data_IF_626427964841
#
_entry.id   IF_626427964841
#
_cell.length_a   1.000
_cell.length_b   1.000
_cell.length_c   1.000
_cell.angle_alpha   90.00
_cell.angle_beta   90.00
_cell.angle_gamma   90.00
#
_symmetry.space_group_name_H-M   'P 1'
#
loop_
_entity.id
_entity.type
_entity.pdbx_description
1 polymer ?
#
# COMPACT_ATOMS: atom_id res chain seq x y z
N UNK A 1 25.38 6.46 13.52
CA UNK A 1 25.57 5.68 13.54
C UNK A 1 26.41 5.52 11.66
N UNK A 2 27.15 4.28 11.26
CA UNK A 2 28.38 4.70 10.41
C UNK A 2 27.27 3.49 9.61
N UNK A 3 26.84 4.15 8.24
CA UNK A 3 26.58 3.70 7.33
C UNK A 3 27.06 2.67 6.41
N UNK A 4 28.99 2.99 6.52
CA UNK A 4 29.75 2.03 6.37
C UNK A 4 29.26 0.78 6.71
N UNK A 5 29.16 0.46 8.21
CA UNK A 5 28.97 -1.03 8.61
C UNK A 5 27.92 -1.82 7.98
N UNK A 6 27.36 -1.29 7.66
CA UNK A 6 25.55 -1.65 6.54
C UNK A 6 25.79 -1.78 5.41
N UNK A 7 27.10 -1.28 4.59
CA UNK A 7 27.18 -1.36 3.53
C UNK A 7 28.07 -2.53 3.53
N UNK A 8 29.62 -2.75 4.65
CA UNK A 8 29.98 -4.00 5.02
C UNK A 8 29.42 -5.07 5.12
N UNK A 9 28.48 -5.11 5.57
CA UNK A 9 27.48 -6.37 5.78
C UNK A 9 26.86 -6.97 5.27
N UNK A 10 26.48 -5.71 3.69
CA UNK A 10 26.02 -6.44 2.82
C UNK A 10 26.53 -6.64 1.77
N UNK A 11 28.44 -6.43 1.78
CA UNK A 11 29.15 -6.64 0.90
C UNK A 11 29.23 -5.48 -0.11
N UNK A 12 28.27 -4.00 -0.23
CA UNK A 12 28.50 -3.31 -1.18
C UNK A 12 29.55 -2.52 -1.18
N UNK A 13 29.95 -2.45 -2.68
CA UNK A 13 31.01 -1.56 -2.96
C UNK A 13 30.80 0.12 -3.54
N UNK A 14 29.72 0.68 -3.01
CA UNK A 14 29.32 2.03 -3.47
C UNK A 14 29.03 3.06 -2.58
N UNK A 15 29.07 4.16 -3.21
CA UNK A 15 29.01 5.55 -2.75
C UNK A 15 27.59 5.43 -2.91
N UNK A 16 26.66 5.93 -1.13
CA UNK A 16 25.36 5.97 -1.24
C UNK A 16 24.97 7.35 -1.76
N UNK A 17 23.47 7.29 -2.04
CA UNK A 17 22.69 8.32 -2.40
C UNK A 17 21.63 8.16 -1.55
N UNK A 18 21.28 9.12 -1.35
CA UNK A 18 19.81 9.41 -0.31
C UNK A 18 18.51 9.77 -1.33
N UNK A 19 18.01 8.77 -1.22
CA UNK A 19 16.60 8.82 -1.95
C UNK A 19 15.60 10.25 -1.23
N UNK A 20 15.14 10.98 -1.87
CA UNK A 20 13.87 11.82 -1.26
C UNK A 20 12.52 11.03 -1.76
N UNK A 21 11.99 11.28 0.09
CA UNK A 21 10.40 10.64 0.16
C UNK A 21 10.34 9.18 0.61
N UNK A 22 9.66 9.12 1.99
CA UNK A 22 9.06 7.95 2.78
C UNK A 22 9.18 8.68 3.74
N UNK A 23 8.65 8.00 4.83
CA UNK A 23 9.10 8.30 6.71
C UNK A 23 10.80 8.10 7.15
N UNK A 24 11.47 7.59 5.98
CA UNK A 24 12.78 6.83 6.77
C UNK A 24 14.00 7.36 5.69
N UNK A 25 15.26 7.23 6.36
CA UNK A 25 16.17 7.60 5.23
C UNK A 25 16.32 6.06 4.74
N UNK A 26 16.45 6.42 3.26
CA UNK A 26 16.26 5.54 2.29
C UNK A 26 17.36 5.89 1.27
N UNK A 27 18.94 4.51 1.07
CA UNK A 27 19.58 5.35 0.14
C UNK A 27 20.21 4.11 -0.59
N UNK A 28 19.96 4.61 -2.11
CA UNK A 28 20.88 4.04 -3.06
C UNK A 28 22.07 3.56 -3.27
N UNK A 29 22.31 2.83 -3.44
CA UNK A 29 23.85 2.42 -3.52
C UNK A 29 23.98 1.13 -4.32
N UNK A 30 24.52 1.85 -5.71
CA UNK A 30 24.42 1.03 -7.14
C UNK A 30 23.12 0.73 -7.50
N UNK A 31 23.18 -0.72 -7.49
CA UNK A 31 21.90 -1.63 -7.83
C UNK A 31 21.12 -2.26 -6.33
N UNK A 32 21.65 -1.71 -5.55
CA UNK A 32 21.10 -2.11 -3.94
C UNK A 32 20.23 -0.67 -3.73
N UNK A 33 19.10 -0.62 -2.71
CA UNK A 33 18.06 -0.11 -1.77
C UNK A 33 18.23 -0.55 -0.37
N UNK A 34 19.04 0.49 0.26
CA UNK A 34 19.02 0.06 1.34
C UNK A 34 18.10 1.11 2.35
N UNK A 35 17.07 0.23 3.35
CA UNK A 35 16.20 0.63 3.86
C UNK A 35 16.18 0.08 5.22
N UNK A 36 15.82 1.18 6.58
CA UNK A 36 16.16 0.97 7.77
C UNK A 36 14.16 0.70 8.02
N UNK A 37 14.39 -0.50 8.85
CA UNK A 37 13.04 -1.48 9.61
C UNK A 37 12.70 -0.03 11.04
N UNK A 38 11.81 0.51 10.92
CA UNK A 38 11.36 1.02 11.90
C UNK A 38 10.79 0.16 13.29
N UNK A 39 11.21 0.20 14.48
CA UNK A 39 10.34 0.11 15.59
C UNK A 39 9.02 0.66 15.36
N UNK A 40 7.53 -0.26 15.33
CA UNK A 40 6.31 -0.44 14.88
C UNK A 40 5.53 0.76 15.53
N UNK A 41 5.15 1.76 14.73
CA UNK A 41 4.55 3.21 15.67
C UNK A 41 3.14 3.05 15.05
N UNK A 42 1.96 4.12 15.22
CA UNK A 42 0.99 4.49 14.90
C UNK A 42 0.96 4.66 13.27
N UNK A 43 1.93 4.90 12.99
CA UNK A 43 1.84 4.91 11.11
C UNK A 43 2.69 3.64 10.20
N UNK A 44 3.38 2.53 11.42
CA UNK A 44 4.26 1.77 10.29
C UNK A 44 3.77 0.65 10.88
N UNK A 45 3.71 -0.60 10.60
CA UNK A 45 3.76 -2.02 11.14
C UNK A 45 5.00 -3.04 10.53
N UNK A 46 6.54 -2.29 10.31
CA UNK A 46 7.49 -3.13 9.80
C UNK A 46 8.04 -3.57 10.79
N UNK A 47 7.46 -4.52 11.43
CA UNK A 47 8.13 -5.47 12.59
C UNK A 47 9.31 -5.82 12.06
N UNK A 48 10.33 -6.64 12.87
CA UNK A 48 12.03 -7.38 12.04
C UNK A 48 10.94 -8.56 11.50
N UNK A 49 10.13 -9.06 12.15
CA UNK A 49 9.43 -10.42 12.28
C UNK A 49 9.04 -10.40 10.59
N UNK A 50 7.96 -8.90 10.06
CA UNK A 50 7.31 -9.32 9.02
C UNK A 50 7.79 -8.73 8.01
N UNK A 51 9.02 -7.85 8.20
CA UNK A 51 10.25 -7.58 7.22
C UNK A 51 11.30 -8.90 6.55
N UNK A 52 11.39 -9.65 7.45
CA UNK A 52 12.14 -10.84 7.58
C UNK A 52 11.07 -11.48 6.67
N UNK A 53 9.86 -12.05 6.90
CA UNK A 53 8.69 -12.85 6.10
C UNK A 53 8.91 -12.46 4.72
N UNK A 54 8.56 -10.85 4.39
CA UNK A 54 8.61 -10.36 3.30
C UNK A 54 9.78 -10.46 2.41
N UNK A 55 10.78 -10.68 2.81
CA UNK A 55 11.91 -10.95 2.26
C UNK A 55 12.35 -12.09 1.84
N UNK A 56 11.60 -13.79 2.65
CA UNK A 56 11.95 -14.79 2.36
C UNK A 56 10.80 -15.03 1.17
N UNK A 57 9.43 -14.37 1.13
CA UNK A 57 8.97 -15.04 -0.37
C UNK A 57 9.38 -13.94 -1.30
N UNK A 58 9.99 -13.04 -1.10
CA UNK A 58 10.35 -11.82 -2.12
C UNK A 58 11.46 -12.51 -3.35
N UNK A 59 12.03 -13.98 -2.16
CA UNK A 59 12.57 -14.68 -3.46
C UNK A 59 12.48 -15.90 -4.50
N UNK A 60 11.01 -16.46 -3.78
CA UNK A 60 10.29 -17.19 -4.65
C UNK A 60 9.40 -16.52 -5.44
N UNK A 61 9.16 -15.41 -5.51
CA UNK A 61 7.96 -15.11 -5.81
C UNK A 61 7.92 -14.85 -7.34
N UNK A 62 7.40 -15.52 -8.25
CA UNK A 62 7.33 -15.77 -9.44
C UNK A 62 7.01 -14.56 -10.27
N UNK A 63 7.79 -13.58 -11.21
CA UNK A 63 7.52 -12.38 -11.40
C UNK A 63 6.83 -12.24 -12.76
N UNK A 64 5.54 -12.25 -13.02
CA UNK A 64 4.82 -12.57 -14.66
C UNK A 64 3.92 -11.58 -14.83
N UNK A 65 4.22 -10.51 -15.72
CA UNK A 65 3.45 -9.24 -15.71
C UNK A 65 3.35 -8.45 -14.88
N UNK A 66 4.62 -8.71 -14.47
CA UNK A 66 4.87 -7.50 -12.74
C UNK A 66 6.19 -7.51 -12.50
N UNK A 67 7.04 -6.47 -11.97
CA UNK A 67 8.19 -6.44 -11.55
C UNK A 67 8.31 -6.12 -9.65
N UNK A 68 8.94 -6.90 -8.27
CA UNK A 68 8.82 -6.83 -7.36
C UNK A 68 10.60 -6.88 -6.90
N UNK A 69 11.09 -5.82 -6.23
CA UNK A 69 12.01 -5.90 -5.34
C UNK A 69 12.63 -7.24 -4.77
N UNK A 70 13.66 -8.20 -5.08
CA UNK A 70 14.26 -9.01 -4.34
C UNK A 70 14.94 -8.26 -2.83
N UNK A 71 14.56 -9.02 -1.49
CA UNK A 71 15.92 -8.98 -0.77
C UNK A 71 17.37 -9.40 -0.47
N UNK A 72 18.07 -8.76 -0.36
CA UNK A 72 19.26 -9.12 -0.55
C UNK A 72 20.25 -9.65 1.50
N UNK A 73 20.81 -10.88 1.52
CA UNK A 73 20.79 -11.52 2.60
C UNK A 73 22.36 -10.66 2.98
N UNK A 74 22.38 -10.56 4.20
CA UNK A 74 23.78 -9.91 4.51
C UNK A 74 25.00 -10.87 4.52
N UNK A 75 26.14 -10.65 4.61
CA UNK A 75 27.48 -11.83 4.40
C UNK A 75 27.23 -12.87 5.65
N UNK A 76 26.27 -12.73 6.86
CA UNK A 76 25.94 -13.89 7.66
C UNK A 76 24.21 -14.94 7.72
N UNK A 77 24.33 -13.94 6.16
CA UNK A 77 22.77 -14.59 5.35
C UNK A 77 21.60 -14.58 6.62
N UNK A 78 21.66 -13.20 6.71
CA UNK A 78 20.52 -12.71 7.90
C UNK A 78 19.91 -11.29 6.86
N UNK A 79 18.26 -11.02 6.78
CA UNK A 79 17.74 -10.13 5.89
C UNK A 79 17.88 -8.92 6.77
N UNK A 80 18.12 -9.77 8.09
CA UNK A 80 18.36 -7.49 8.24
C UNK A 80 19.60 -7.46 9.14
N UNK A 81 20.09 -6.53 9.21
CA UNK A 81 21.40 -6.37 10.41
C UNK A 81 21.21 -6.03 11.30
N UNK A 82 21.98 -5.94 12.29
CA UNK A 82 21.94 -5.42 14.15
C UNK A 82 21.25 -4.63 13.98
N UNK A 83 21.45 -3.34 13.62
CA UNK A 83 20.72 -2.19 13.82
C UNK A 83 19.50 -1.59 12.71
N UNK A 84 18.71 -2.71 12.07
CA UNK A 84 17.56 -2.74 11.79
C UNK A 84 17.68 -2.70 10.27
N UNK A 85 19.00 -2.61 9.19
CA UNK A 85 18.81 -1.88 8.06
C UNK A 85 18.25 -3.76 7.48
N UNK A 86 17.66 -3.23 6.13
CA UNK A 86 17.84 -4.20 5.09
C UNK A 86 17.86 -3.67 3.77
N UNK A 87 18.11 -4.17 2.67
CA UNK A 87 18.47 -4.49 1.52
C UNK A 87 17.77 -4.74 0.29
N UNK A 88 17.47 -4.25 -0.90
CA UNK A 88 16.34 -4.49 -1.43
C UNK A 88 17.78 -4.39 -2.92
N UNK A 89 16.95 -4.97 -4.04
CA UNK A 89 17.72 -4.84 -5.63
C UNK A 89 16.92 -3.54 -5.76
N UNK A 90 17.49 -2.94 -6.70
CA UNK A 90 16.84 -1.45 -7.16
C UNK A 90 16.02 -2.32 -8.42
N UNK A 91 14.59 -1.54 -8.25
CA UNK A 91 14.04 -1.52 -9.78
C UNK A 91 13.56 -0.22 -10.22
N UNK A 92 14.23 -0.74 -11.90
CA UNK A 92 13.59 1.01 -12.87
C UNK A 92 12.67 1.28 -12.44
N UNK A 93 12.96 2.39 -13.18
CA UNK A 93 11.43 3.33 -13.69
C UNK A 93 11.37 4.75 -12.96
N UNK A 94 10.30 5.62 -13.27
CA UNK A 94 9.77 6.50 -12.82
C UNK A 94 8.50 6.14 -11.71
N UNK A 95 8.43 7.00 -10.60
CA UNK A 95 6.86 6.77 -10.08
C UNK A 95 5.51 6.74 -11.11
N UNK A 96 4.62 6.23 -10.85
CA UNK A 96 3.32 6.38 -11.64
C UNK A 96 2.83 7.89 -11.84
N UNK A 97 1.82 7.63 -12.54
CA UNK A 97 0.59 9.06 -12.36
C UNK A 97 -0.96 8.26 -13.21
N UNK A 98 -1.62 9.23 -13.13
CA UNK A 98 -3.07 8.89 -13.64
C UNK A 98 -3.16 8.66 -14.46
N UNK A 99 -1.89 9.10 -15.68
CA UNK A 99 -2.20 8.18 -17.28
C UNK A 99 -1.56 7.20 -17.81
N UNK A 100 -1.19 6.09 -16.20
CA UNK A 100 -0.28 4.97 -16.41
C UNK A 100 -1.68 3.61 -16.38
N UNK A 101 -2.82 4.15 -15.59
CA UNK A 101 -3.44 3.05 -15.27
C UNK A 101 -4.37 2.17 -15.72
N UNK A 102 -4.03 1.96 -17.73
CA UNK A 102 -4.38 1.03 -17.78
C UNK A 102 -3.44 -0.10 -17.91
N UNK A 103 -2.15 0.12 -18.02
CA UNK A 103 -1.15 -0.79 -17.79
C UNK A 103 -0.94 -0.91 -16.48
N UNK A 104 -1.39 -0.55 -15.48
CA UNK A 104 -1.61 -0.69 -14.36
C UNK A 104 -2.03 -1.73 -13.53
N UNK A 105 -3.21 -1.51 -13.95
CA UNK A 105 -4.88 -2.42 -13.56
C UNK A 105 -3.67 -4.14 -13.95
N UNK A 106 -3.49 -4.11 -14.99
CA UNK A 106 -3.05 -5.46 -15.57
C UNK A 106 -1.65 -6.14 -14.31
N UNK A 107 -0.71 -5.37 -14.40
CA UNK A 107 0.10 -5.52 -13.70
C UNK A 107 -0.35 -6.16 -11.84
N UNK A 108 -1.54 -4.77 -11.31
CA UNK A 108 -2.13 -5.36 -10.19
C UNK A 108 -2.33 -6.70 -9.97
N UNK A 109 -3.35 -7.14 -10.93
CA UNK A 109 -4.00 -8.23 -10.92
C UNK A 109 -3.17 -9.58 -11.49
N UNK A 110 -2.13 -9.32 -12.27
CA UNK A 110 -0.95 -10.09 -12.50
C UNK A 110 0.14 -10.44 -11.05
N UNK A 111 0.29 -9.06 -9.75
CA UNK A 111 1.32 -9.54 -8.90
C UNK A 111 0.23 -10.17 -7.85
N UNK A 112 -1.10 -9.47 -7.46
CA UNK A 112 -1.56 -10.25 -6.27
C UNK A 112 -2.11 -12.16 -6.50
N UNK A 113 -1.98 -12.18 -8.20
CA UNK A 113 -2.00 -13.99 -8.54
C UNK A 113 -1.13 -14.05 -8.16
N UNK A 114 0.56 -13.59 -8.38
CA UNK A 114 1.55 -14.42 -7.83
C UNK A 114 1.60 -14.32 -6.40
N UNK A 115 1.21 -13.64 -5.77
CA UNK A 115 0.80 -13.66 -3.85
C UNK A 115 -0.14 -14.54 -3.26
N UNK A 116 -1.22 -15.12 -4.14
CA UNK A 116 -2.71 -15.64 -3.95
C UNK A 116 -2.29 -17.13 -2.97
N UNK A 117 -0.74 -17.65 -3.49
CA UNK A 117 -0.08 -19.09 -2.64
C UNK A 117 0.35 -18.71 -1.62
N UNK A 118 0.64 -17.10 -1.16
CA UNK A 118 1.47 -16.84 -0.40
C UNK A 118 0.63 -17.17 1.45
N UNK A 119 1.15 -18.00 2.55
CA UNK A 119 -0.09 -18.30 3.42
C UNK A 119 -0.03 -17.08 3.90
N UNK A 120 -1.13 -16.71 5.03
CA UNK A 120 -1.47 -15.59 5.87
C UNK A 120 -0.08 -15.32 7.37
N UNK A 121 0.67 -14.36 7.44
CA UNK A 121 1.53 -14.18 8.29
C UNK A 121 0.64 -14.02 10.02
N UNK A 122 0.44 -14.62 10.85
CA UNK A 122 -0.20 -14.53 12.04
C UNK A 122 -0.39 -12.36 12.62
N UNK A 123 0.81 -11.67 12.27
CA UNK A 123 1.25 -10.60 12.70
C UNK A 123 0.51 -9.37 11.63
N UNK A 124 -0.04 -10.02 10.83
CA UNK A 124 -1.01 -9.30 9.83
C UNK A 124 -2.34 -8.98 10.77
N UNK A 125 -2.98 -9.78 11.67
CA UNK A 125 -3.68 -9.50 12.97
C UNK A 125 -3.55 -8.95 14.38
N UNK A 126 -2.11 -8.67 14.08
CA UNK A 126 -1.89 -7.52 15.48
C UNK A 126 -1.54 -6.60 14.57
N UNK A 127 -1.93 -6.22 13.57
CA UNK A 127 -1.49 -4.79 13.25
C UNK A 127 -2.52 -3.66 13.68
N UNK A 128 -1.64 -3.03 14.82
CA UNK A 128 -2.24 -1.70 15.68
C UNK A 128 -1.91 -0.33 15.23
N UNK A 129 -1.78 -0.14 14.19
CA UNK A 129 -1.19 1.29 12.66
C UNK A 129 -2.59 1.42 12.33
N UNK A 130 -2.39 3.08 12.63
CA UNK A 130 -3.73 3.58 12.45
C UNK A 130 -3.98 2.75 10.71
N UNK A 131 -3.32 2.51 10.20
CA UNK A 131 -3.83 1.72 8.52
C UNK A 131 -4.60 0.42 9.21
N UNK A 132 -4.16 -0.29 10.31
CA UNK A 132 -4.42 -1.46 10.61
C UNK A 132 -5.91 -1.51 11.21
N UNK A 133 -5.75 -0.41 12.12
CA UNK A 133 -7.41 -0.01 12.82
C UNK A 133 -8.15 0.02 12.05
N UNK A 134 -8.24 0.82 10.96
CA UNK A 134 -8.75 1.69 9.91
C UNK A 134 -9.18 1.09 8.73
N UNK A 135 -8.63 -0.49 8.74
CA UNK A 135 -8.75 -1.25 7.56
C UNK A 135 -9.73 -2.69 8.40
N UNK A 136 -10.14 -2.85 9.77
CA UNK A 136 -10.56 -4.05 10.49
C UNK A 136 -12.21 -2.56 10.64
N UNK A 137 -11.69 -1.41 10.59
CA UNK A 137 -13.48 -0.78 10.50
C UNK A 137 -13.69 -0.57 9.08
N UNK A 138 -13.32 0.08 7.96
CA UNK A 138 -13.78 -0.30 6.75
C UNK A 138 -14.20 -2.10 6.10
N UNK A 139 -14.26 -2.78 6.85
CA UNK A 139 -14.74 -4.40 7.09
C UNK A 139 -15.62 -4.91 7.95
N UNK A 140 -15.93 -3.82 9.26
CA UNK A 140 -17.70 -4.30 9.74
C UNK A 140 -17.17 -3.76 11.10
N UNK A 141 -15.71 -4.09 11.61
CA UNK A 141 -15.59 -3.17 13.10
C UNK A 141 -16.04 -1.61 13.51
N UNK A 142 -16.24 -0.85 14.72
CA UNK A 142 -16.18 -0.14 14.79
C UNK A 142 -15.67 0.25 15.70
N UNK A 143 -14.98 1.96 15.25
CA UNK A 143 -14.09 2.81 16.53
C UNK A 143 -14.76 2.67 17.44
N UNK A 144 -14.40 2.97 18.58
CA UNK A 144 -15.13 3.43 19.80
C UNK A 144 -15.67 5.16 19.77
N UNK A 145 -14.45 6.00 18.76
CA UNK A 145 -14.75 7.07 18.70
C UNK A 145 -14.58 7.79 17.45
N UNK A 146 -14.99 8.86 16.85
CA UNK A 146 -14.80 9.08 15.46
C UNK A 146 -14.59 10.37 15.89
N UNK A 147 -13.33 11.39 15.20
CA UNK A 147 -13.66 12.75 15.32
C UNK A 147 -14.40 13.31 15.02
N UNK A 148 -15.03 14.61 15.10
CA UNK A 148 -16.41 15.07 14.93
C UNK A 148 -16.53 15.28 13.30
N UNK A 149 -15.35 16.18 12.92
CA UNK A 149 -14.52 16.68 11.47
C UNK A 149 -14.90 15.44 10.69
N UNK A 150 -14.63 13.81 10.78
CA UNK A 150 -14.74 13.15 9.65
C UNK A 150 -15.60 12.63 10.07
N UNK A 151 -16.26 12.42 10.86
CA UNK A 151 -17.40 11.96 11.03
C UNK A 151 -18.77 11.80 10.07
N UNK A 152 -18.78 13.30 9.80
CA UNK A 152 -20.45 12.86 9.15
C UNK A 152 -20.46 12.19 7.40
N UNK A 153 -18.70 12.70 7.15
CA UNK A 153 -18.44 11.70 5.75
C UNK A 153 -18.25 10.13 6.23
N UNK A 154 -17.53 9.81 7.18
CA UNK A 154 -17.81 8.39 7.55
C UNK A 154 -19.14 7.58 7.70
N UNK A 155 -20.14 8.38 8.33
CA UNK A 155 -21.26 7.70 8.45
C UNK A 155 -22.42 7.89 7.31
N UNK A 156 -22.26 8.66 6.15
CA UNK A 156 -22.66 8.92 5.12
C UNK A 156 -22.01 7.10 4.27
N UNK A 157 -20.70 6.72 3.94
CA UNK A 157 -20.18 5.94 4.10
C UNK A 157 -20.42 4.84 4.29
N UNK A 158 -20.60 4.70 5.44
CA UNK A 158 -20.94 3.50 6.28
C UNK A 158 -22.54 3.02 5.55
N UNK A 159 -23.13 3.98 5.82
CA UNK A 159 -24.45 3.83 5.00
C UNK A 159 -25.16 3.27 3.58
N UNK A 160 -23.76 3.69 2.90
CA UNK A 160 -23.71 3.39 1.51
C UNK A 160 -22.68 1.64 1.60
N UNK A 161 -22.56 1.53 2.66
CA UNK A 161 -21.60 -0.34 2.74
C UNK A 161 -22.33 -1.09 2.68
N UNK A 162 -22.11 -1.96 1.80
CA UNK A 162 -23.07 -3.14 2.07
C UNK A 162 -21.96 -4.59 2.35
N UNK A 163 -22.74 -5.81 2.52
CA UNK A 163 -21.88 -6.86 2.65
C UNK A 163 -21.77 -7.50 1.36
N UNK A 164 -20.39 -7.71 1.09
CA UNK A 164 -19.98 -8.50 -0.33
C UNK A 164 -19.46 -9.98 -0.08
N UNK A 165 -20.20 -10.91 -0.87
CA UNK A 165 -20.01 -12.13 -0.84
C UNK A 165 -19.38 -12.69 -2.10
N UNK A 166 -18.28 -13.83 -1.88
CA UNK A 166 -18.04 -14.62 -3.12
C UNK A 166 -16.50 -13.84 -3.50
N UNK A 167 -15.78 -13.00 -2.92
CA UNK A 167 -14.36 -12.76 -2.66
C UNK A 167 -13.96 -13.39 -1.69
N UNK A 168 -12.57 -13.74 -2.17
CA UNK A 168 -11.68 -14.62 -1.11
C UNK A 168 -10.64 -13.66 -0.75
N UNK A 169 -10.59 -13.45 0.49
CA UNK A 169 -9.46 -12.99 0.93
C UNK A 169 -7.75 -13.70 0.90
N UNK A 170 -6.77 -12.75 0.28
CA UNK A 170 -5.80 -13.52 0.32
C UNK A 170 -4.32 -12.19 0.62
N UNK A 171 -3.08 -12.42 0.59
CA UNK A 171 -2.19 -11.26 0.93
C UNK A 171 -2.39 -10.03 -0.10
N UNK A 172 -2.44 -9.06 -0.57
CA UNK A 172 -2.90 -7.97 -0.79
C UNK A 172 -1.64 -6.82 -0.84
N UNK A 173 -1.24 -5.76 -1.43
CA UNK A 173 -0.70 -4.67 -0.93
C UNK A 173 -1.44 -3.67 -0.92
N UNK A 174 -1.71 -3.26 0.33
CA UNK A 174 -2.39 -2.55 1.38
C UNK A 174 -2.28 -0.93 0.70
N UNK A 175 -0.78 -0.60 0.18
CA UNK A 175 -0.44 0.61 -0.46
C UNK A 175 -0.06 1.00 -1.57
N UNK A 176 -1.06 0.74 -2.65
CA UNK A 176 -0.87 1.02 -3.63
C UNK A 176 -0.96 2.52 -4.30
N UNK A 177 -0.05 3.44 -3.45
CA UNK A 177 -0.37 4.60 -4.03
C UNK A 177 0.43 5.03 -5.09
N UNK A 178 0.49 5.92 -5.90
CA UNK A 178 1.06 6.61 -7.10
C UNK A 178 2.94 6.29 -6.91
N UNK A 179 3.00 6.61 -5.93
CA UNK A 179 4.98 6.66 -5.59
C UNK A 179 5.56 5.16 -4.99
N UNK A 180 4.48 4.26 -4.74
CA UNK A 180 4.76 2.81 -4.27
C UNK A 180 4.24 1.71 -5.90
N UNK A 181 4.66 2.66 -7.23
CA UNK A 181 4.27 1.73 -8.46
C UNK A 181 5.42 2.74 -9.14
N UNK A 182 6.37 1.89 -9.83
CA UNK A 182 7.45 2.31 -10.96
C UNK A 182 6.80 1.54 -12.32
N UNK A 183 7.09 3.01 -13.48
CA UNK A 183 6.70 2.21 -14.65
C UNK A 183 8.56 2.83 -15.16
N UNK A 184 8.08 1.81 -16.25
CA UNK A 184 9.69 2.09 -17.25
C UNK A 184 9.26 1.48 -18.49
N UNK A 185 9.84 2.35 -19.79
CA UNK A 185 10.04 1.83 -21.07
C UNK A 185 9.53 0.35 -21.52
N UNK A 186 8.80 -0.30 -21.95
CA UNK A 186 8.98 -1.87 -22.26
C UNK A 186 8.83 -2.49 -21.26
N UNK A 187 8.64 -2.63 -20.02
CA UNK A 187 8.96 -3.22 -18.90
C UNK A 187 7.47 -3.25 -18.23
N UNK A 188 6.90 -4.41 -17.88
CA UNK A 188 5.69 -4.37 -16.79
C UNK A 188 5.79 -3.30 -15.61
N UNK A 189 4.87 -2.92 -14.91
CA UNK A 189 5.12 -2.14 -13.90
C UNK A 189 5.32 -2.84 -12.54
N UNK A 190 6.29 -1.84 -11.75
CA UNK A 190 6.88 -2.71 -10.71
C UNK A 190 6.39 -1.94 -9.45
N UNK A 191 5.91 -3.41 -8.49
CA UNK A 191 5.29 -2.96 -7.02
C UNK A 191 6.25 -2.71 -6.49
N UNK A 192 6.70 -1.66 -5.22
CA UNK A 192 7.64 -1.45 -4.25
C UNK A 192 6.59 -0.99 -2.45
N UNK A 193 8.02 -1.33 -1.74
CA UNK A 193 7.24 -0.93 -0.17
C UNK A 193 5.63 -1.48 -0.22
N UNK A 194 5.40 -3.29 0.15
CA UNK A 194 4.73 -4.03 0.53
C UNK A 194 4.45 -3.51 1.43
N UNK A 195 3.29 -3.25 1.81
CA UNK A 195 2.45 -3.49 3.14
C UNK A 195 1.14 -3.71 3.07
N UNK A 196 1.55 -5.30 3.96
CA UNK A 196 0.93 -5.79 3.76
C UNK A 196 -0.34 -6.60 4.45
N UNK A 197 -2.05 -6.62 3.89
CA UNK A 197 -2.87 -6.80 4.23
C UNK A 197 -3.49 -7.96 3.58
N UNK A 198 -4.56 -8.79 4.44
CA UNK A 198 -5.50 -10.11 4.22
C UNK A 198 -6.80 -10.01 4.09
N UNK A 199 -7.07 -9.87 2.70
CA UNK A 199 -8.18 -8.92 2.24
C UNK A 199 -8.47 -9.23 0.58
N UNK A 200 -9.69 -9.32 -0.61
CA UNK A 200 -9.49 -9.76 -1.43
C UNK A 200 -8.72 -8.71 -2.42
N UNK A 201 -8.36 -8.81 -3.25
CA UNK A 201 -7.69 -8.51 -4.16
C UNK A 201 -8.89 -7.35 -5.07
N UNK A 202 -9.80 -7.61 -5.20
CA UNK A 202 -10.55 -6.29 -5.27
C UNK A 202 -10.74 -4.79 -4.85
N UNK A 203 -10.42 -5.37 -2.73
CA UNK A 203 -9.83 -4.04 -2.55
C UNK A 203 -8.74 -3.58 -2.54
N UNK A 204 -7.90 -4.39 -2.75
CA UNK A 204 -6.09 -3.63 -3.45
C UNK A 204 -6.56 -2.72 -4.58
N UNK A 205 -7.16 -3.46 -5.74
CA UNK A 205 -7.86 -2.23 -7.34
C UNK A 205 -8.45 -1.15 -6.54
N UNK A 206 -9.63 -1.34 -5.81
CA UNK A 206 -10.37 -0.29 -4.40
C UNK A 206 -9.39 1.15 -4.59
N UNK A 207 -8.46 0.51 -3.64
CA UNK A 207 -7.36 1.81 -2.87
C UNK A 207 -7.08 2.23 -3.85
N UNK A 208 -6.44 1.60 -5.33
CA UNK A 208 -5.75 2.12 -6.08
C UNK A 208 -6.42 2.92 -7.08
N UNK A 209 -8.00 2.67 -6.85
CA UNK A 209 -8.57 3.58 -8.00
C UNK A 209 -9.44 4.74 -7.32
N UNK A 210 -9.25 4.49 -6.38
CA UNK A 210 -9.08 5.77 -5.32
C UNK A 210 -8.28 6.92 -5.13
N UNK A 211 -6.77 6.02 -5.19
CA UNK A 211 -5.69 7.10 -5.73
C UNK A 211 -5.62 7.57 -6.73
N UNK A 212 -5.79 7.26 -7.93
CA UNK A 212 -5.94 7.50 -9.13
C UNK A 212 -6.91 8.74 -9.73
N UNK A 213 -8.31 8.10 -9.14
CA UNK A 213 -9.08 8.89 -9.35
C UNK A 213 -9.70 9.97 -8.35
N UNK A 214 -10.58 9.59 -7.62
CA UNK A 214 -11.18 10.50 -6.55
C UNK A 214 -10.41 11.42 -6.02
N UNK A 215 -8.63 11.03 -5.46
CA UNK A 215 -8.10 11.68 -4.93
C UNK A 215 -7.24 12.88 -5.83
N UNK A 216 -7.07 12.26 -7.27
CA UNK A 216 -6.69 13.52 -7.84
C UNK A 216 -7.79 14.39 -8.64
N UNK A 217 -9.09 14.43 -7.81
CA UNK A 217 -10.20 14.92 -8.25
C UNK A 217 -10.92 14.93 -9.64
N UNK A 218 -10.64 13.51 -10.42
CA UNK A 218 -11.21 12.71 -11.40
C UNK A 218 -11.58 11.32 -11.19
N UNK A 219 -13.05 11.65 -11.22
CA UNK A 219 -13.99 10.04 -11.30
C UNK A 219 -13.93 9.63 -12.79
N UNK A 220 -13.16 10.43 -13.80
CA UNK A 220 -13.76 9.41 -15.26
C UNK A 220 -13.06 8.21 -15.52
N UNK A 221 -11.82 8.03 -14.83
CA UNK A 221 -10.24 6.84 -14.43
C UNK A 221 -11.90 5.89 -13.99
N UNK A 222 -12.79 6.37 -13.19
CA UNK A 222 -13.19 5.18 -12.84
C UNK A 222 -13.92 3.76 -13.71
N UNK A 223 -14.35 4.24 -14.80
CA UNK A 223 -14.89 3.50 -15.55
C UNK A 223 -13.38 1.74 -16.69
N UNK A 224 -12.27 2.13 -16.06
CA UNK A 224 -11.21 1.33 -15.96
C UNK A 224 -11.76 -0.16 -15.35
N UNK A 225 -12.41 0.39 -13.82
CA UNK A 225 -12.55 -0.29 -12.96
C UNK A 225 -14.30 -1.10 -12.75
N UNK A 226 -14.88 -0.60 -13.67
CA UNK A 226 -16.64 -0.98 -13.23
C UNK A 226 -16.56 -2.24 -13.03
N UNK A 227 -15.90 -3.11 -14.36
CA UNK A 227 -16.01 -4.37 -14.72
C UNK A 227 -16.13 -5.45 -13.33
N UNK A 228 -15.10 -4.56 -12.32
CA UNK A 228 -14.65 -5.71 -11.24
C UNK A 228 -16.30 -5.87 -10.14
N UNK A 229 -15.79 -6.92 -9.76
CA UNK A 229 -16.94 -7.11 -8.91
C UNK A 229 -17.00 -6.56 -7.65
N UNK A 230 -17.77 -6.05 -7.30
CA UNK A 230 -18.22 -5.24 -6.09
C UNK A 230 -17.43 -3.85 -6.08
N UNK A 231 -17.21 -3.39 -7.32
CA UNK A 231 -16.59 -2.64 -7.12
C UNK A 231 -16.50 -0.94 -6.49
N UNK A 232 -17.99 -0.81 -6.59
CA UNK A 232 -18.49 0.78 -5.59
C UNK A 232 -18.56 0.12 -4.24
N UNK A 233 -18.12 -0.86 -4.04
CA UNK A 233 -18.10 -1.65 -1.96
C UNK A 233 -16.37 -1.74 -1.83
N UNK A 234 -15.67 -1.80 -2.79
CA UNK A 234 -14.44 -1.69 -2.53
C UNK A 234 -13.55 -0.14 -2.01
N UNK A 235 -14.35 1.07 -3.14
CA UNK A 235 -14.16 2.58 -3.44
C UNK A 235 -15.08 2.62 -2.44
N UNK A 236 -15.63 2.63 -1.87
CA UNK A 236 -16.86 3.15 -0.56
C UNK A 236 -15.58 2.35 0.80
N UNK A 237 -14.91 1.23 0.59
CA UNK A 237 -13.99 0.78 2.00
C UNK A 237 -12.88 1.81 1.97
N UNK A 238 -11.93 1.35 0.45
CA UNK A 238 -10.92 2.85 0.39
C UNK A 238 -11.24 4.01 0.83
N UNK A 239 -12.44 4.34 0.75
CA UNK A 239 -12.33 6.11 1.37
C UNK A 239 -12.81 6.21 2.72
N UNK A 240 -13.51 4.83 3.34
CA UNK A 240 -13.67 4.58 4.76
C UNK A 240 -11.92 4.80 5.49
N UNK A 241 -11.50 3.66 4.86
CA UNK A 241 -9.95 3.45 5.85
C UNK A 241 -9.16 4.59 5.69
N UNK A 242 -9.11 5.53 4.54
CA UNK A 242 -8.45 6.52 4.51
C UNK A 242 -8.77 7.69 5.15
N UNK A 243 -9.68 7.83 5.41
CA UNK A 243 -10.94 8.73 6.59
C UNK A 243 -10.32 8.35 8.09
N UNK A 244 -10.36 7.29 8.06
CA UNK A 244 -10.31 6.71 9.50
C UNK A 244 -8.89 6.57 9.89
N UNK A 245 -7.56 6.15 8.93
CA UNK A 245 -6.38 6.43 9.40
C UNK A 245 -6.06 7.88 9.53
N UNK A 246 -6.53 8.64 8.72
CA UNK A 246 -6.32 10.27 9.08
C UNK A 246 -6.65 10.87 10.67
N UNK A 247 -7.83 10.14 10.71
CA UNK A 247 -8.17 10.13 12.44
C UNK A 247 -7.73 10.22 13.53
N UNK A 248 -7.22 8.42 13.25
CA UNK A 248 -6.31 8.16 14.13
C UNK A 248 -5.06 8.54 14.19
N UNK A 249 -4.42 9.13 13.06
CA UNK A 249 -2.69 9.57 12.68
C UNK A 249 -3.19 11.26 13.29
N UNK A 250 -4.60 12.29 13.86
CA UNK A 250 -4.75 13.20 13.99
C UNK A 250 -4.36 14.42 12.84
N UNK A 251 -4.15 13.56 11.46
CA UNK A 251 -3.41 14.62 10.20
C UNK A 251 -4.72 14.99 9.47
N UNK A 252 -5.95 16.43 10.85
CA UNK A 252 -6.56 16.95 10.56
C UNK A 252 -7.01 18.62 9.97
N UNK A 253 -5.68 19.16 9.58
CA UNK A 253 -5.18 20.21 9.96
C UNK A 253 -5.80 21.15 9.14
N UNK A 254 -5.51 20.60 7.81
CA UNK A 254 -5.91 21.14 6.72
C UNK A 254 -7.34 20.25 5.93
N UNK A 255 -8.53 19.87 6.61
CA UNK A 255 -9.45 19.03 6.80
C UNK A 255 -10.11 19.50 5.26
N UNK A 256 -10.75 20.64 5.22
CA UNK A 256 -11.47 21.66 4.41
C UNK A 256 -10.37 21.43 2.90
N UNK A 257 -9.52 21.31 2.49
CA UNK A 257 -8.72 21.27 1.59
C UNK A 257 -7.91 20.08 0.83
N UNK A 258 -8.04 19.20 2.06
CA UNK A 258 -7.32 17.92 1.87
C UNK A 258 -8.17 17.55 0.97
N UNK A 259 -7.06 16.43 0.17
CA UNK A 259 -7.59 15.08 -1.22
C UNK A 259 -8.22 14.67 -0.50
N UNK A 260 -8.20 13.97 0.68
CA UNK A 260 -9.25 12.73 0.98
C UNK A 260 -10.76 13.09 1.25
N UNK A 261 -10.76 14.14 2.23
CA UNK A 261 -12.13 14.80 2.15
C UNK A 261 -12.79 15.03 0.86
N UNK A 262 -12.37 15.84 -0.45
CA UNK A 262 -12.32 15.60 -1.50
C UNK A 262 -12.94 14.20 -2.45
N UNK A 263 -11.84 13.07 -2.09
CA UNK A 263 -11.81 11.98 -2.71
C UNK A 263 -13.24 11.24 -2.21
N UNK A 264 -13.64 11.32 -0.89
CA UNK A 264 -14.73 10.60 0.01
C UNK A 264 -15.99 11.57 -0.69
N UNK A 265 -16.18 12.51 -0.77
CA UNK A 265 -17.16 13.58 -1.46
C UNK A 265 -17.61 12.69 -2.60
N UNK A 266 -16.82 12.67 -3.20
CA UNK A 266 -16.46 12.55 -5.28
C UNK A 266 -16.99 11.34 -4.86
N UNK A 267 -16.67 9.90 -4.02
CA UNK A 267 -17.12 8.58 -3.89
C UNK A 267 -18.54 8.60 -3.44
N UNK A 268 -19.03 9.27 -2.62
CA UNK A 268 -20.20 9.17 -2.44
C UNK A 268 -21.27 9.30 -3.76
N UNK A 269 -20.71 10.67 -4.19
CA UNK A 269 -21.81 11.00 -5.38
C UNK A 269 -21.90 10.21 -6.27
N UNK A 270 -20.53 9.49 -6.60
CA UNK A 270 -20.47 8.46 -7.96
C UNK A 270 -21.38 7.54 -7.41
N UNK A 271 -21.36 6.76 -6.31
CA UNK A 271 -22.15 5.72 -5.31
C UNK A 271 -23.47 5.97 -5.81
N UNK A 272 -23.75 7.28 -5.34
CA UNK A 272 -25.43 7.49 -5.14
C UNK A 272 -25.94 7.75 -6.57
N UNK A 273 -24.91 7.78 -7.66
CA UNK A 273 -25.69 8.29 -8.72
C UNK A 273 -26.07 6.91 -9.40
N UNK A 274 -24.79 6.45 -9.44
CA UNK A 274 -25.36 4.57 -9.86
C UNK A 274 -26.08 3.70 -9.25
N UNK A 275 -27.12 4.23 -8.18
CA UNK A 275 -27.84 3.74 -7.44
C UNK A 275 -29.58 4.25 -7.90
N UNK A 276 -29.51 5.28 -8.63
CA UNK A 276 -30.70 5.88 -9.30
C UNK A 276 -31.15 5.06 -10.22
#
# INVERSE_FOLDING_TARGET
MNLQNVLDAFNIQASPEQLSGGSQPTFKVGNVVLKRVKETSLENNHSPELVRWIAEFSQTLKQDGFRFPKALQTKERKWITKDGWTAWTVVEGRHSTKEDVVGIIEGIIAFHKALAGIQKNPLMDENQTAWGKADRWCWGEKPEHIHPIVEPLVNTLYELRRSVEGLKDQLIHGDLSLANILIAPHLPPAFIDLSPFWRPVEFALGMYANWVGPRQGDISVLKYFQHMKAFDQMLIRASIRMLLAMHVLGDLEDWETCSEKKAAELVISYVQEKRR
#
